data_IF_364209698510
#
_entry.id   IF_364209698510
#
_cell.length_a   1.000
_cell.length_b   1.000
_cell.length_c   1.000
_cell.angle_alpha   90.00
_cell.angle_beta   90.00
_cell.angle_gamma   90.00
#
_symmetry.space_group_name_H-M   'P 1'
#
loop_
_entity.id
_entity.type
_entity.pdbx_description
1 polymer ?
#
# COMPACT_ATOMS: atom_id res chain seq x y z
N UNK A 1 -30.08 12.18 -24.64
CA UNK A 1 -30.25 12.37 -22.98
C UNK A 1 -29.15 12.34 -22.11
N UNK A 2 -29.03 13.06 -20.51
CA UNK A 2 -27.78 12.96 -19.69
C UNK A 2 -27.40 11.96 -19.60
N UNK A 3 -26.07 11.61 -19.04
CA UNK A 3 -25.91 10.67 -18.57
C UNK A 3 -26.23 10.03 -16.93
N UNK A 4 -26.32 9.25 -16.26
CA UNK A 4 -27.04 9.29 -14.80
C UNK A 4 -25.81 9.67 -14.41
N UNK A 5 -25.93 9.96 -13.12
CA UNK A 5 -25.10 10.71 -11.93
C UNK A 5 -24.62 9.66 -11.22
N UNK A 6 -23.14 9.32 -10.31
CA UNK A 6 -23.07 8.18 -9.47
C UNK A 6 -24.02 7.66 -8.34
N UNK A 7 -24.77 8.57 -7.87
CA UNK A 7 -25.57 8.41 -6.91
C UNK A 7 -27.06 7.93 -7.57
N UNK A 8 -27.26 8.14 -8.74
CA UNK A 8 -28.68 7.65 -9.36
C UNK A 8 -29.22 6.43 -9.10
N UNK A 9 -30.56 6.46 -8.75
CA UNK A 9 -31.39 4.50 -8.69
C UNK A 9 -31.60 4.40 -9.80
N UNK A 10 -31.17 4.82 -11.02
CA UNK A 10 -31.00 4.07 -12.27
C UNK A 10 -29.96 2.97 -12.03
N UNK A 11 -29.21 3.33 -11.53
CA UNK A 11 -27.72 2.34 -11.23
C UNK A 11 -28.13 0.96 -10.26
N UNK A 12 -29.31 1.23 -9.64
CA UNK A 12 -29.74 -0.29 -8.72
C UNK A 12 -31.04 -0.83 -9.28
N UNK A 13 -32.06 0.40 -10.28
CA UNK A 13 -33.46 -0.60 -10.91
C UNK A 13 -32.62 -1.15 -12.18
N UNK A 14 -31.78 -0.62 -13.17
CA UNK A 14 -31.68 -0.37 -14.87
C UNK A 14 -30.39 -1.25 -15.01
N UNK A 15 -29.88 -1.81 -14.11
CA UNK A 15 -28.56 -2.26 -13.94
C UNK A 15 -29.09 -3.90 -13.92
N UNK A 16 -28.51 -5.22 -14.51
CA UNK A 16 -28.46 -6.14 -13.66
C UNK A 16 -27.80 -6.72 -12.41
N UNK A 17 -28.36 -7.36 -11.41
CA UNK A 17 -27.98 -7.47 -10.18
C UNK A 17 -26.18 -8.31 -10.66
N UNK A 18 -25.83 -9.35 -11.82
CA UNK A 18 -24.63 -9.98 -12.47
C UNK A 18 -23.56 -8.62 -12.68
N UNK A 19 -24.31 -7.85 -13.77
CA UNK A 19 -22.94 -6.93 -14.01
C UNK A 19 -22.97 -5.74 -12.60
N UNK A 20 -23.87 -5.45 -12.40
CA UNK A 20 -23.44 -4.87 -10.86
C UNK A 20 -22.33 -5.56 -9.36
N UNK A 21 -22.40 -6.51 -9.60
CA UNK A 21 -21.55 -7.82 -9.04
C UNK A 21 -20.24 -7.58 -9.62
N UNK A 22 -20.21 -8.31 -10.75
CA UNK A 22 -19.06 -7.81 -11.71
C UNK A 22 -18.37 -6.60 -11.84
N UNK A 23 -18.75 -6.08 -12.11
CA UNK A 23 -18.27 -4.22 -11.75
C UNK A 23 -17.37 -3.74 -10.31
N UNK A 24 -18.31 -4.80 -9.12
CA UNK A 24 -17.88 -4.64 -7.65
C UNK A 24 -16.41 -5.46 -7.89
N UNK A 25 -16.70 -6.35 -8.21
CA UNK A 25 -15.62 -7.39 -8.56
C UNK A 25 -14.39 -6.80 -9.34
N UNK A 26 -14.61 -6.00 -10.77
CA UNK A 26 -13.64 -5.47 -10.91
C UNK A 26 -12.92 -4.37 -10.35
N UNK A 27 -13.75 -3.52 -9.50
CA UNK A 27 -13.42 -2.32 -8.95
C UNK A 27 -12.55 -3.11 -7.43
N UNK A 28 -12.83 -4.39 -6.59
CA UNK A 28 -11.72 -4.16 -6.20
C UNK A 28 -10.33 -5.33 -6.68
N UNK A 29 -10.49 -5.94 -7.39
CA UNK A 29 -9.14 -6.61 -8.58
C UNK A 29 -8.20 -5.45 -8.74
N UNK A 30 -8.88 -4.17 -9.13
CA UNK A 30 -7.75 -2.87 -9.56
C UNK A 30 -7.48 -2.41 -8.51
N UNK A 31 -7.98 -2.08 -6.97
CA UNK A 31 -7.64 -1.84 -5.75
C UNK A 31 -6.42 -2.45 -5.55
N UNK A 32 -6.65 -3.94 -5.31
CA UNK A 32 -5.92 -4.85 -5.00
C UNK A 32 -4.33 -4.23 -5.90
N UNK A 33 -4.69 -4.76 -7.30
CA UNK A 33 -3.28 -4.32 -8.47
C UNK A 33 -2.49 -3.09 -7.87
N UNK A 34 -3.19 -2.24 -7.74
CA UNK A 34 -2.86 -0.60 -7.17
C UNK A 34 -2.36 -0.72 -5.82
N UNK A 35 -2.66 -1.59 -4.83
CA UNK A 35 -2.08 -2.02 -3.88
C UNK A 35 -0.64 -2.75 -3.97
N UNK A 36 -0.63 -3.21 -4.75
CA UNK A 36 0.81 -4.27 -5.43
C UNK A 36 1.71 -3.66 -5.93
N UNK A 37 1.02 -2.91 -6.85
CA UNK A 37 2.14 -1.87 -7.46
C UNK A 37 2.70 -1.20 -6.27
N UNK A 38 2.07 -0.59 -5.73
CA UNK A 38 2.55 0.57 -4.48
C UNK A 38 3.27 -0.11 -3.69
N UNK A 39 3.36 -1.31 -3.04
CA UNK A 39 4.36 -2.37 -2.60
C UNK A 39 5.69 -2.75 -3.06
N UNK A 40 5.18 -2.71 -4.46
CA UNK A 40 6.41 -3.25 -5.30
C UNK A 40 7.56 -1.98 -5.65
N UNK A 41 6.74 -0.55 -5.78
CA UNK A 41 7.62 0.47 -5.87
C UNK A 41 8.30 0.83 -4.67
N UNK A 42 7.81 0.97 -3.26
CA UNK A 42 8.61 1.19 -2.26
C UNK A 42 9.72 -0.22 -2.15
N UNK A 43 9.94 -1.40 -2.38
CA UNK A 43 10.88 -2.27 -2.46
C UNK A 43 11.60 -2.31 -3.64
N UNK A 44 11.26 -1.60 -4.48
CA UNK A 44 12.16 -1.30 -5.67
C UNK A 44 13.01 0.04 -6.06
N UNK A 45 12.42 0.33 -4.91
CA UNK A 45 13.43 1.90 -4.74
C UNK A 45 14.11 1.85 -3.92
N UNK A 46 14.26 1.26 -3.25
CA UNK A 46 15.30 0.78 -2.34
C UNK A 46 16.21 0.61 -2.30
N UNK A 47 17.80 1.58 -2.36
CA UNK A 47 19.02 0.92 -2.45
C UNK A 47 19.84 0.07 -1.68
N UNK A 48 20.42 0.59 -0.71
CA UNK A 48 20.75 0.42 0.17
C UNK A 48 20.56 1.16 1.49
N UNK A 49 20.39 0.78 3.11
CA UNK A 49 20.99 1.49 4.19
C UNK A 49 19.97 2.69 4.82
N UNK A 50 18.63 2.25 4.29
CA UNK A 50 17.40 3.31 4.49
C UNK A 50 17.76 4.62 3.28
N UNK A 51 18.25 4.05 1.97
CA UNK A 51 18.01 5.42 1.23
C UNK A 51 17.72 4.88 0.52
N UNK A 52 16.77 5.30 -0.56
CA UNK A 52 15.41 5.58 -2.01
C UNK A 52 16.08 5.94 -2.43
N UNK A 53 15.93 6.00 -4.03
CA UNK A 53 15.60 6.44 -5.28
C UNK A 53 14.35 7.29 -4.71
N UNK A 54 14.00 8.64 -4.99
CA UNK A 54 13.19 9.33 -5.02
C UNK A 54 12.73 10.13 -5.82
N UNK A 55 11.90 11.39 -5.38
CA UNK A 55 12.08 12.14 -6.90
C UNK A 55 11.42 13.90 -6.16
N UNK A 56 12.03 15.20 -6.76
CA UNK A 56 12.02 16.04 -5.95
C UNK A 56 12.56 16.51 -4.99
N UNK A 57 11.62 17.28 -3.82
CA UNK A 57 12.33 17.75 -3.05
C UNK A 57 12.39 16.42 -1.29
N UNK A 58 11.56 14.86 -1.76
CA UNK A 58 11.55 14.40 -0.94
C UNK A 58 13.04 14.06 -0.28
N UNK A 59 13.71 13.41 1.37
CA UNK A 59 14.90 12.84 1.34
C UNK A 59 15.14 11.48 0.80
N UNK A 60 16.66 11.24 0.41
CA UNK A 60 16.42 10.09 -0.65
C UNK A 60 16.51 8.92 1.27
N UNK A 61 16.99 9.86 2.06
CA UNK A 61 17.15 8.92 3.52
C UNK A 61 16.15 8.87 4.21
N UNK A 62 15.45 8.04 4.59
CA UNK A 62 13.67 7.91 4.93
C UNK A 62 14.29 6.59 6.11
N UNK A 63 13.45 6.65 7.39
CA UNK A 63 13.14 5.37 7.94
C UNK A 63 11.82 4.92 8.06
N UNK A 64 11.16 3.94 6.80
CA UNK A 64 9.78 3.60 6.85
C UNK A 64 9.27 3.53 8.01
N UNK A 65 7.67 3.46 8.51
CA UNK A 65 7.34 3.02 9.30
C UNK A 65 6.79 1.94 9.45
N UNK A 66 7.69 0.95 9.82
CA UNK A 66 7.54 -0.41 10.13
C UNK A 66 6.04 -1.18 10.56
N UNK A 67 4.92 -0.09 11.64
CA UNK A 67 3.50 -0.45 11.63
C UNK A 67 2.55 -0.06 10.66
N UNK A 68 3.37 0.51 9.11
CA UNK A 68 2.71 -0.06 8.18
C UNK A 68 3.29 -0.94 7.44
N UNK A 69 4.70 -0.98 7.29
CA UNK A 69 5.55 -1.64 5.95
C UNK A 69 4.98 -3.34 6.52
N UNK A 70 5.18 -3.95 7.52
CA UNK A 70 4.73 -5.17 7.87
C UNK A 70 3.93 -5.57 7.61
N UNK A 71 2.52 -4.96 8.32
CA UNK A 71 1.26 -5.75 7.77
C UNK A 71 1.11 -5.48 6.26
N UNK A 72 1.20 -4.57 5.62
CA UNK A 72 1.31 -4.26 4.32
C UNK A 72 1.68 -5.50 3.47
N UNK A 73 3.44 -5.97 3.79
CA UNK A 73 3.75 -6.87 3.88
C UNK A 73 3.04 -8.26 3.57
N UNK A 74 2.69 -7.78 4.63
CA UNK A 74 1.79 -9.45 4.84
C UNK A 74 0.41 -9.76 4.09
N UNK A 75 -0.39 -8.74 4.13
CA UNK A 75 -1.71 -8.31 3.49
C UNK A 75 -1.51 -8.79 1.97
N UNK A 76 -0.33 -8.69 1.58
CA UNK A 76 -0.03 -8.15 0.24
C UNK A 76 0.83 -10.00 -0.49
N UNK A 77 1.17 -11.02 0.68
CA UNK A 77 2.15 -11.95 0.97
C UNK A 77 3.45 -11.30 -0.02
N UNK A 78 4.05 -10.14 0.17
CA UNK A 78 5.16 -9.42 -0.57
C UNK A 78 5.95 -9.72 1.00
N UNK A 79 7.32 -10.58 0.69
CA UNK A 79 8.24 -11.02 0.98
C UNK A 79 9.44 -9.76 1.10
N UNK A 80 9.49 -9.38 0.06
CA UNK A 80 10.61 -8.01 0.15
C UNK A 80 10.17 -7.28 1.29
N UNK A 81 9.42 -6.76 1.16
CA UNK A 81 8.78 -5.62 2.09
C UNK A 81 8.46 -6.10 3.53
N UNK A 82 8.31 -7.42 3.98
CA UNK A 82 8.42 -7.89 4.98
C UNK A 82 9.84 -7.80 5.94
N UNK A 83 10.56 -8.59 5.12
CA UNK A 83 12.12 -8.28 4.93
C UNK A 83 12.47 -7.21 5.64
N UNK A 84 12.12 -6.05 4.69
CA UNK A 84 12.75 -4.64 4.57
C UNK A 84 12.16 -3.99 6.10
N UNK A 85 11.21 -4.39 6.27
CA UNK A 85 10.45 -3.96 8.03
C UNK A 85 11.37 -4.67 8.91
N UNK A 86 11.86 -6.36 8.76
CA UNK A 86 12.14 -6.78 10.05
C UNK A 86 13.98 -6.09 9.70
N UNK A 87 14.44 -5.72 8.68
CA UNK A 87 15.81 -5.20 8.40
C UNK A 87 15.79 -3.58 9.14
N UNK A 88 14.60 -3.00 8.77
CA UNK A 88 14.47 -1.84 9.70
C UNK A 88 13.96 -2.09 11.43
N UNK A 89 13.57 -3.28 11.83
CA UNK A 89 13.24 -3.53 13.08
C UNK A 89 14.50 -3.61 13.98
N UNK A 90 15.32 -4.43 13.13
CA UNK A 90 16.77 -5.14 13.58
C UNK A 90 17.71 -4.00 14.07
N UNK A 91 17.90 -3.01 12.62
CA UNK A 91 18.58 -1.78 12.36
C UNK A 91 18.64 -0.97 13.66
N UNK A 92 17.31 -0.64 13.86
CA UNK A 92 17.08 0.11 15.60
C UNK A 92 16.29 -0.36 16.73
N UNK A 93 16.34 -1.96 16.33
CA UNK A 93 16.35 -2.45 17.91
C UNK A 93 14.92 -2.29 18.43
N UNK A 94 14.16 -2.38 17.94
CA UNK A 94 13.14 -1.90 18.30
C UNK A 94 12.65 -2.87 19.31
N UNK A 95 12.73 -4.58 19.25
CA UNK A 95 12.77 -5.30 19.97
C UNK A 95 13.23 -4.89 21.18
N UNK A 96 14.77 -4.55 21.47
CA UNK A 96 14.74 -4.40 22.56
C UNK A 96 14.06 -2.93 22.86
N UNK A 97 14.21 -1.60 22.50
CA UNK A 97 13.72 -0.42 22.75
C UNK A 97 12.20 -0.10 21.88
N UNK A 98 10.81 -0.68 22.52
CA UNK A 98 9.84 -0.53 21.25
C UNK A 98 9.31 0.92 21.11
N UNK A 99 10.02 1.87 22.14
CA UNK A 99 9.96 3.11 22.41
C UNK A 99 10.46 4.34 21.22
N UNK A 100 11.51 3.54 20.57
CA UNK A 100 12.31 4.04 19.46
C UNK A 100 11.65 3.76 18.04
N UNK A 101 10.54 2.83 17.82
CA UNK A 101 9.35 3.20 16.61
C UNK A 101 8.34 4.80 16.95
N UNK A 102 8.14 5.42 17.85
CA UNK A 102 7.82 6.95 18.10
C UNK A 102 8.46 8.35 18.25
N UNK A 103 9.89 7.64 18.02
CA UNK A 103 10.93 9.24 18.07
C UNK A 103 10.59 9.62 16.73
N UNK A 104 10.80 11.07 16.69
CA UNK A 104 10.44 11.94 15.93
C UNK A 104 12.12 12.55 15.64
#
# INVERSE_FOLDING_TARGET
MPFPKAGDKYWQKQVPVAMRNDYIQLGNLYQKKKLENMGRFITTMYINDLTFVNFSDAQAQNVPNINILFPYGAYLQNEQMMQLAAYVAKKYLYMQNPSELYRK
#
